data_IF_042574610492
#
_entry.id   IF_042574610492
#
_cell.length_a   1.000
_cell.length_b   1.000
_cell.length_c   1.000
_cell.angle_alpha   90.00
_cell.angle_beta   90.00
_cell.angle_gamma   90.00
#
_symmetry.space_group_name_H-M   'P 1'
#
loop_
_entity.id
_entity.type
_entity.pdbx_description
1 polymer ?
#
# COMPACT_ATOMS: atom_id res chain seq x y z
N UNK A 1 20.30 2.80 24.94
CA UNK A 1 20.19 2.47 23.35
C UNK A 1 21.47 2.23 22.66
N UNK A 2 21.08 1.17 22.54
CA UNK A 2 22.15 0.36 21.81
C UNK A 2 22.14 0.46 20.06
N UNK A 3 23.12 -0.22 19.21
CA UNK A 3 23.43 0.14 17.64
C UNK A 3 22.22 -0.55 17.34
N UNK A 4 21.55 -1.50 17.52
CA UNK A 4 20.71 -2.22 17.26
C UNK A 4 19.57 -1.56 17.63
N UNK A 5 19.63 -1.44 18.46
CA UNK A 5 18.05 -0.70 19.07
C UNK A 5 17.40 0.55 17.75
N UNK A 6 18.48 1.16 18.16
CA UNK A 6 18.89 1.97 16.79
C UNK A 6 18.31 2.00 15.87
N UNK A 7 18.78 0.71 15.01
CA UNK A 7 18.55 0.42 13.36
C UNK A 7 16.90 -0.58 13.89
N UNK A 8 16.24 -1.22 14.44
CA UNK A 8 15.22 -1.03 14.74
C UNK A 8 14.22 -0.24 14.87
N UNK A 9 14.03 0.34 15.47
CA UNK A 9 13.63 1.87 15.45
C UNK A 9 13.53 2.79 14.36
N UNK A 10 14.39 3.19 13.70
CA UNK A 10 14.93 4.04 11.94
C UNK A 10 14.28 2.94 11.15
N UNK A 11 14.09 1.58 11.41
CA UNK A 11 13.40 0.75 10.05
C UNK A 11 12.15 0.97 10.60
N UNK A 12 11.70 0.41 11.32
CA UNK A 12 10.03 0.62 11.98
C UNK A 12 9.67 2.01 11.70
N UNK A 13 10.37 3.36 11.60
CA UNK A 13 9.68 4.52 11.70
C UNK A 13 9.53 5.48 10.70
N UNK A 14 10.46 5.13 9.58
CA UNK A 14 10.97 5.19 8.48
C UNK A 14 9.93 4.05 7.52
N UNK A 15 9.62 3.16 7.82
CA UNK A 15 9.11 2.19 7.29
C UNK A 15 7.57 2.59 7.36
N UNK A 16 7.46 2.69 8.70
CA UNK A 16 5.42 3.25 8.97
C UNK A 16 5.16 4.62 8.03
N UNK A 17 5.87 5.29 8.19
CA UNK A 17 6.08 6.72 7.66
C UNK A 17 5.99 6.81 5.93
N UNK A 18 6.68 5.85 5.47
CA UNK A 18 6.58 5.19 4.01
C UNK A 18 4.82 4.80 3.88
N UNK A 19 4.54 3.81 4.77
CA UNK A 19 3.38 2.87 4.22
C UNK A 19 2.32 4.23 4.21
N UNK A 20 2.48 5.12 5.55
CA UNK A 20 1.35 5.64 5.48
C UNK A 20 1.32 6.71 4.23
N UNK A 21 2.68 7.78 3.78
CA UNK A 21 2.79 7.90 2.78
C UNK A 21 2.10 7.83 1.38
N UNK A 22 2.42 6.48 0.97
CA UNK A 22 1.41 5.43 0.74
C UNK A 22 0.11 5.56 0.11
N UNK A 23 -0.60 5.10 1.81
CA UNK A 23 -2.03 5.14 1.89
C UNK A 23 -2.37 6.41 1.92
N UNK A 24 -2.22 7.67 2.56
CA UNK A 24 -3.09 8.73 3.07
C UNK A 24 -2.87 9.48 0.90
N UNK A 25 -2.15 9.11 0.46
CA UNK A 25 -1.74 9.77 -1.30
C UNK A 25 -2.82 9.21 -1.84
N UNK A 26 -3.95 8.65 -1.66
CA UNK A 26 -5.05 7.53 -2.34
C UNK A 26 -6.14 8.41 -2.35
N UNK A 27 -6.47 9.10 -1.59
CA UNK A 27 -7.48 10.03 -1.53
C UNK A 27 -7.12 11.48 -2.14
N UNK A 28 -5.93 11.39 -2.18
CA UNK A 28 -5.60 12.50 -3.20
C UNK A 28 -6.09 12.67 -4.61
N UNK A 29 -5.72 11.56 -4.82
CA UNK A 29 -6.03 10.84 -6.67
C UNK A 29 -7.47 10.37 -6.50
N UNK A 30 -8.68 10.85 -5.64
CA UNK A 30 -10.19 10.14 -6.06
C UNK A 30 -10.60 11.01 -7.29
N UNK A 31 -9.99 12.67 -7.13
CA UNK A 31 -11.04 13.52 -7.56
C UNK A 31 -10.71 13.33 -9.32
N UNK A 32 -9.13 12.90 -9.64
CA UNK A 32 -8.07 13.07 -10.61
C UNK A 32 -8.92 11.60 -11.39
N UNK A 33 -9.24 10.26 -10.60
CA UNK A 33 -9.82 9.63 -11.19
C UNK A 33 -11.32 9.52 -11.63
N UNK A 34 -11.66 10.39 -11.30
CA UNK A 34 -13.44 10.40 -11.33
C UNK A 34 -13.13 11.52 -12.66
N UNK A 35 -12.68 12.62 -12.94
CA UNK A 35 -12.31 13.14 -14.10
C UNK A 35 -12.11 12.32 -15.38
N UNK A 36 -10.79 11.97 -15.08
CA UNK A 36 -9.99 10.64 -16.25
C UNK A 36 -10.82 10.01 -16.63
N UNK A 37 -11.53 9.21 -15.94
CA UNK A 37 -11.86 7.72 -16.25
C UNK A 37 -13.49 7.71 -16.23
N UNK A 38 -14.10 8.50 -16.03
CA UNK A 38 -15.19 8.97 -15.89
C UNK A 38 -16.20 8.17 -14.60
N UNK A 39 -15.50 7.99 -13.29
CA UNK A 39 -15.84 7.31 -12.35
C UNK A 39 -16.68 7.41 -11.71
N UNK A 40 -17.72 6.78 -11.06
CA UNK A 40 -18.23 7.67 -9.98
C UNK A 40 -17.76 7.22 -8.45
N UNK A 41 -18.09 7.92 -8.04
CA UNK A 41 -17.87 8.45 -6.43
C UNK A 41 -17.85 6.32 -5.17
N UNK A 42 -19.32 6.16 -6.14
CA UNK A 42 -19.30 4.93 -4.95
C UNK A 42 -18.86 4.09 -6.03
N UNK A 43 -18.03 3.90 -7.10
CA UNK A 43 -17.11 2.80 -7.82
C UNK A 43 -16.03 2.74 -7.04
N UNK A 44 -15.85 4.14 -7.17
CA UNK A 44 -13.87 4.43 -6.39
C UNK A 44 -13.85 4.23 -4.98
N UNK A 45 -15.32 4.59 -4.36
CA UNK A 45 -15.21 4.06 -2.96
C UNK A 45 -15.18 2.27 -2.84
N UNK A 46 -16.23 1.99 -4.04
CA UNK A 46 -15.55 0.81 -3.15
C UNK A 46 -14.26 0.50 -3.56
N UNK A 47 -13.49 0.48 -5.01
CA UNK A 47 -12.44 0.10 -5.17
C UNK A 47 -11.36 0.21 -3.79
N UNK A 48 -11.48 1.53 -3.41
CA UNK A 48 -10.49 1.52 -2.38
C UNK A 48 -10.60 1.21 -1.54
N UNK A 49 -11.95 1.18 -1.07
CA UNK A 49 -12.33 0.28 0.29
C UNK A 49 -12.17 -1.37 0.26
N UNK A 50 -12.33 -1.79 -1.16
CA UNK A 50 -11.31 -3.33 -0.95
C UNK A 50 -9.63 -3.58 -1.24
N UNK A 51 -9.68 -2.27 -1.43
CA UNK A 51 -7.55 -1.80 -1.59
C UNK A 51 -7.05 -2.11 0.35
N UNK A 52 -7.83 -1.37 0.71
CA UNK A 52 -7.66 -1.09 1.93
C UNK A 52 -8.38 -2.39 3.13
N UNK A 53 -8.97 -3.05 2.52
CA UNK A 53 -9.35 -4.25 3.65
C UNK A 53 -8.10 -5.36 3.07
N UNK A 54 -7.61 -5.44 2.12
CA UNK A 54 -7.03 -6.09 1.18
C UNK A 54 -5.75 -6.06 2.55
N UNK A 55 -5.14 -4.80 2.51
CA UNK A 55 -4.19 -4.31 3.06
C UNK A 55 -4.37 -4.14 4.45
N UNK A 56 -5.43 -4.17 4.73
CA UNK A 56 -5.63 -4.66 6.52
C UNK A 56 -5.78 -6.10 6.83
N UNK A 57 -6.07 -6.79 6.24
CA UNK A 57 -6.51 -8.36 6.37
C UNK A 57 -5.22 -9.29 5.98
N UNK A 58 -4.73 -8.44 5.07
CA UNK A 58 -3.68 -8.92 4.55
C UNK A 58 -1.93 -8.66 5.84
N UNK A 59 -2.36 -8.01 6.94
CA UNK A 59 -1.40 -7.47 7.92
C UNK A 59 -1.44 -8.80 8.93
N UNK A 60 -2.60 -9.50 9.09
CA UNK A 60 -2.70 -11.05 10.13
C UNK A 60 -1.52 -12.05 9.37
N UNK A 61 -1.68 -12.63 8.04
CA UNK A 61 -1.20 -13.59 7.58
C UNK A 61 0.53 -13.08 7.39
N UNK A 62 0.29 -11.33 7.36
CA UNK A 62 2.35 -10.82 7.35
C UNK A 62 2.68 -11.10 8.57
N UNK A 63 2.02 -11.13 9.78
CA UNK A 63 2.61 -11.40 10.79
C UNK A 63 3.13 -12.73 10.78
N UNK A 64 2.38 -13.57 10.79
CA UNK A 64 2.27 -14.84 10.58
C UNK A 64 3.97 -15.29 10.12
N UNK A 65 4.02 -14.45 8.72
CA UNK A 65 5.08 -14.55 8.11
C UNK A 65 6.29 -13.99 8.68
N UNK A 66 6.33 -13.28 9.34
CA UNK A 66 7.23 -12.34 9.55
C UNK A 66 7.95 -13.11 11.21
N UNK A 67 7.25 -14.04 11.67
CA UNK A 67 7.63 -15.13 12.75
C UNK A 67 8.86 -15.79 12.30
N UNK A 68 8.23 -16.54 10.85
CA UNK A 68 9.22 -16.97 10.34
C UNK A 68 9.92 -16.71 9.12
N UNK A 69 9.83 -15.66 8.53
CA UNK A 69 10.85 -15.32 7.57
C UNK A 69 11.71 -14.23 7.96
N UNK A 70 10.91 -13.50 8.82
CA UNK A 70 11.70 -12.45 9.52
C UNK A 70 11.33 -11.08 9.09
N UNK A 71 11.01 -10.36 9.88
CA UNK A 71 10.13 -8.87 10.15
C UNK A 71 10.96 -8.00 9.07
N UNK A 72 12.24 -7.75 9.09
CA UNK A 72 12.95 -6.71 8.08
C UNK A 72 12.56 -7.05 6.65
N UNK A 73 12.89 -8.29 6.19
CA UNK A 73 12.70 -8.85 4.92
C UNK A 73 11.32 -8.46 4.08
N UNK A 74 10.34 -8.82 5.18
CA UNK A 74 8.88 -8.45 4.64
C UNK A 74 8.57 -7.18 4.83
N UNK A 75 9.36 -6.40 5.65
CA UNK A 75 9.11 -4.81 5.60
C UNK A 75 9.68 -4.36 3.85
N UNK A 76 10.67 -4.34 3.78
CA UNK A 76 11.35 -4.59 2.08
C UNK A 76 9.95 -5.21 1.39
N UNK A 77 9.49 -6.45 1.44
CA UNK A 77 9.15 -6.95 0.38
C UNK A 77 7.77 -5.92 0.26
N UNK A 78 6.77 -5.72 1.66
CA UNK A 78 5.72 -4.85 1.39
C UNK A 78 5.84 -3.54 0.49
N UNK A 79 7.06 -2.56 1.05
CA UNK A 79 7.69 -1.61 0.60
C UNK A 79 7.78 -1.37 -0.90
N UNK A 80 8.53 -2.44 -1.38
CA UNK A 80 8.45 -3.19 -2.23
C UNK A 80 7.25 -3.24 -3.41
N UNK A 81 6.67 -3.95 -2.95
CA UNK A 81 5.29 -4.03 -2.81
C UNK A 81 4.37 -2.30 -3.53
N UNK A 82 4.26 -1.75 -2.55
CA UNK A 82 3.61 -0.62 -2.40
C UNK A 82 4.18 0.23 -3.88
N UNK A 83 5.54 0.45 -3.56
CA UNK A 83 6.41 0.99 -5.01
C UNK A 83 5.85 0.29 -6.37
N UNK A 84 5.92 -1.01 -6.24
CA UNK A 84 5.03 -2.01 -7.88
C UNK A 84 3.68 -1.11 -8.22
N UNK A 85 3.01 -1.28 -7.18
CA UNK A 85 1.67 -1.01 -7.44
C UNK A 85 1.52 0.32 -7.80
N UNK A 86 2.46 1.19 -7.04
CA UNK A 86 2.37 2.78 -7.42
C UNK A 86 2.57 2.92 -8.86
N UNK A 87 3.88 2.37 -9.14
CA UNK A 87 4.28 2.38 -10.70
C UNK A 87 3.41 1.84 -11.76
N UNK A 88 2.58 0.58 -11.51
CA UNK A 88 1.39 0.45 -12.19
C UNK A 88 0.25 1.24 -11.95
N UNK A 89 0.02 2.05 -11.40
CA UNK A 89 -0.88 3.44 -10.88
C UNK A 89 -0.60 4.41 -12.03
N UNK A 90 0.98 4.88 -11.62
CA UNK A 90 1.30 5.80 -13.02
C UNK A 90 1.61 5.18 -14.39
N UNK A 91 1.01 4.39 -15.07
CA UNK A 91 0.96 4.23 -16.39
C UNK A 91 -0.61 3.55 -16.42
N UNK A 92 -1.28 3.80 -15.57
CA UNK A 92 -2.90 3.25 -15.74
C UNK A 92 -3.51 3.75 -16.76
N UNK A 93 -3.98 2.58 -18.00
CA UNK A 93 -4.75 3.25 -18.97
C UNK A 93 -6.45 3.71 -18.71
N UNK A 94 -6.68 2.41 -17.37
CA UNK A 94 -8.25 2.63 -17.19
C UNK A 94 -8.41 2.35 -15.90
N UNK A 95 -9.60 2.38 -15.56
CA UNK A 95 -10.06 2.12 -14.25
C UNK A 95 -10.00 0.57 -13.75
N UNK A 96 -10.22 -0.49 -13.87
CA UNK A 96 -10.12 -1.54 -13.46
C UNK A 96 -8.21 -1.92 -13.85
N UNK A 97 -7.51 -1.18 -13.98
CA UNK A 97 -5.72 -1.23 -13.88
C UNK A 97 -5.51 -0.77 -12.42
N UNK A 98 -6.10 0.59 -12.07
CA UNK A 98 -6.33 0.91 -10.80
C UNK A 98 -6.65 0.34 -9.47
N UNK A 99 -8.21 -0.33 -9.97
CA UNK A 99 -8.45 -1.34 -9.15
C UNK A 99 -7.80 -2.40 -8.72
N UNK A 100 -7.26 -3.19 -10.07
CA UNK A 100 -5.67 -4.12 -9.70
C UNK A 100 -4.34 -3.51 -8.70
N UNK A 101 -4.34 -2.61 -9.47
CA UNK A 101 -2.97 -1.74 -8.63
C UNK A 101 -3.26 -1.70 -7.20
N UNK A 102 -4.74 -1.43 -6.80
CA UNK A 102 -4.95 -1.21 -5.01
C UNK A 102 -4.98 -2.33 -4.66
N UNK A 103 -5.54 -3.37 -5.53
CA UNK A 103 -6.14 -5.07 -4.52
C UNK A 103 -3.99 -5.49 -4.26
N UNK A 104 -3.69 -5.19 -5.58
CA UNK A 104 -1.90 -5.38 -4.94
C UNK A 104 -1.43 -4.86 -3.84
N UNK A 105 -1.88 -3.72 -3.64
CA UNK A 105 -1.22 -2.84 -3.05
C UNK A 105 -0.47 -3.50 -1.31
N UNK A 106 0.06 -4.40 -1.43
CA UNK A 106 0.45 -4.74 -0.13
C UNK A 106 1.08 -5.37 -0.68
#
# INVERSE_FOLDING_TARGET
MNRNDRSVLTLAAVGHTTVHTYELSIPVFLTVWIAEFGATEVTLGVVVTVGYALFGLGAVPGGLLADRLGSRRLVFACLAGMAGAFALLAVAPTLPVVALALALWG
#
